data_IF_906764979298
#
_entry.id   IF_906764979298
#
_cell.length_a   1.000
_cell.length_b   1.000
_cell.length_c   1.000
_cell.angle_alpha   90.00
_cell.angle_beta   90.00
_cell.angle_gamma   90.00
#
_symmetry.space_group_name_H-M   'P 1'
#
loop_
_entity.id
_entity.type
_entity.pdbx_description
1 polymer ?
#
# COMPACT_ATOMS: atom_id res chain seq x y z
N UNK A 1 -9.42 22.54 20.36
CA UNK A 1 -9.78 21.23 20.74
C UNK A 1 -9.92 20.40 19.10
N UNK A 2 -10.26 21.17 18.27
CA UNK A 2 -10.04 20.04 16.83
C UNK A 2 -8.98 19.36 16.54
N UNK A 3 -7.41 20.02 16.49
CA UNK A 3 -6.23 19.61 16.14
C UNK A 3 -6.12 18.40 16.49
N UNK A 4 -6.24 17.94 18.16
CA UNK A 4 -6.11 17.08 18.87
C UNK A 4 -7.14 15.58 18.52
N UNK A 5 -8.50 16.35 18.72
CA UNK A 5 -9.48 15.13 17.66
C UNK A 5 -8.75 14.65 16.72
N UNK A 6 -8.34 15.51 15.47
CA UNK A 6 -7.88 14.68 14.33
C UNK A 6 -7.16 13.55 14.10
N UNK A 7 -5.79 14.32 15.40
CA UNK A 7 -5.08 13.58 15.51
C UNK A 7 -4.99 12.16 15.86
N UNK A 8 -5.93 11.95 16.92
CA UNK A 8 -6.26 11.01 17.58
C UNK A 8 -7.34 10.11 16.43
N UNK A 9 -8.24 10.55 15.45
CA UNK A 9 -8.66 9.81 14.65
C UNK A 9 -7.61 8.90 13.28
N UNK A 10 -6.30 10.01 13.38
CA UNK A 10 -5.47 9.34 12.40
C UNK A 10 -5.25 8.23 12.91
N UNK A 11 -4.41 8.32 14.23
CA UNK A 11 -3.63 7.49 14.99
C UNK A 11 -4.47 6.44 15.11
N UNK A 12 -5.84 6.42 15.56
CA UNK A 12 -6.68 5.13 15.20
C UNK A 12 -7.11 4.34 13.66
N UNK A 13 -7.36 5.34 13.07
CA UNK A 13 -7.35 4.78 11.61
C UNK A 13 -6.12 3.86 11.50
N UNK A 14 -4.83 4.46 11.85
CA UNK A 14 -3.26 4.12 11.14
C UNK A 14 -3.63 2.40 12.15
N UNK A 15 -3.85 2.31 13.48
CA UNK A 15 -3.73 1.32 14.22
C UNK A 15 -4.99 0.40 12.95
N UNK A 16 -5.77 0.79 12.56
CA UNK A 16 -6.69 -0.41 12.09
C UNK A 16 -6.35 -0.97 10.77
N UNK A 17 -4.88 -0.13 10.15
CA UNK A 17 -4.88 -0.39 9.10
C UNK A 17 -3.39 -1.42 9.22
N UNK A 18 -2.83 -1.04 10.43
CA UNK A 18 -1.20 -1.72 10.73
C UNK A 18 -1.59 -3.20 11.13
N UNK A 19 -2.72 -3.25 12.28
CA UNK A 19 -3.39 -4.82 12.77
C UNK A 19 -3.69 -5.09 11.49
N UNK A 20 -4.10 -4.88 9.92
CA UNK A 20 -5.12 -5.67 9.26
C UNK A 20 -6.40 -5.79 9.07
N UNK A 21 -7.11 -4.65 10.12
CA UNK A 21 -8.45 -4.80 10.43
C UNK A 21 -9.35 -3.94 9.74
N UNK A 22 -8.48 -3.13 8.73
CA UNK A 22 -8.83 -2.26 7.02
C UNK A 22 -7.13 -2.13 6.46
N UNK A 23 -7.76 -2.49 5.44
CA UNK A 23 -7.24 -2.69 4.02
C UNK A 23 -7.38 -1.03 3.47
N UNK A 24 -8.46 -0.49 3.20
CA UNK A 24 -9.05 1.06 2.34
C UNK A 24 -8.58 2.10 3.44
N UNK A 25 -7.55 3.48 3.12
CA UNK A 25 -7.88 4.44 4.49
C UNK A 25 -9.30 4.97 4.54
N UNK A 26 -10.02 4.64 3.55
CA UNK A 26 -11.88 5.65 3.78
C UNK A 26 -12.22 4.83 4.93
N UNK A 27 -12.34 3.87 4.82
CA UNK A 27 -13.12 2.77 5.90
C UNK A 27 -12.77 3.25 6.95
N UNK A 28 -11.23 3.04 6.87
CA UNK A 28 -10.21 3.28 8.54
C UNK A 28 -10.70 4.68 9.32
N UNK A 29 -10.54 5.50 8.32
CA UNK A 29 -11.07 6.79 8.82
C UNK A 29 -12.72 6.84 8.98
N UNK A 30 -13.48 6.68 8.42
CA UNK A 30 -14.64 6.28 8.48
C UNK A 30 -15.15 5.77 10.18
N UNK A 31 -14.80 4.56 10.35
CA UNK A 31 -14.86 3.62 11.22
C UNK A 31 -14.03 4.51 12.78
N UNK A 32 -12.45 4.89 12.36
CA UNK A 32 -12.22 5.83 13.70
C UNK A 32 -12.60 6.93 13.80
N UNK A 33 -13.40 7.93 13.15
CA UNK A 33 -14.27 8.67 13.65
C UNK A 33 -15.52 8.36 14.31
N UNK A 34 -15.76 7.31 13.82
CA UNK A 34 -17.48 6.72 14.51
C UNK A 34 -16.87 6.39 15.31
N UNK A 35 -15.87 5.13 16.21
CA UNK A 35 -15.84 4.85 16.81
C UNK A 35 -15.22 6.17 18.59
N UNK A 36 -14.95 7.25 17.19
CA UNK A 36 -14.60 8.12 18.67
C UNK A 36 -15.99 9.27 19.15
N UNK A 37 -16.93 9.02 18.76
CA UNK A 37 -18.00 9.36 19.04
C UNK A 37 -18.33 10.98 18.10
N UNK A 38 -16.98 11.22 16.91
CA UNK A 38 -16.88 12.74 15.92
C UNK A 38 -17.54 12.86 15.00
N UNK A 39 -17.69 14.64 14.90
CA UNK A 39 -18.26 14.54 13.77
C UNK A 39 -17.56 14.47 12.40
N UNK A 40 -17.71 14.15 11.11
CA UNK A 40 -16.85 13.62 9.89
C UNK A 40 -16.02 14.86 9.34
N UNK A 41 -16.69 15.81 8.89
CA UNK A 41 -16.55 16.93 8.47
C UNK A 41 -15.53 17.55 9.01
N UNK A 42 -15.25 17.88 10.12
CA UNK A 42 -14.63 18.52 10.54
C UNK A 42 -12.79 17.87 11.27
N UNK A 43 -13.24 16.40 11.48
CA UNK A 43 -12.32 15.47 11.89
C UNK A 43 -11.77 14.48 10.71
N UNK A 44 -12.08 14.59 9.80
CA UNK A 44 -11.38 13.84 9.09
C UNK A 44 -9.65 14.10 8.68
N UNK A 45 -8.61 13.44 8.85
CA UNK A 45 -7.83 13.16 8.51
C UNK A 45 -7.06 13.40 7.24
N UNK A 46 -6.08 14.08 6.82
CA UNK A 46 -5.33 13.71 5.51
C UNK A 46 -4.99 12.56 5.46
N UNK A 47 -4.90 11.39 4.62
CA UNK A 47 -4.00 10.21 4.05
C UNK A 47 -2.56 10.12 4.12
N UNK A 48 -1.82 11.55 4.22
CA UNK A 48 -0.86 11.66 4.52
C UNK A 48 -0.37 11.39 6.01
N UNK A 49 -1.41 12.18 7.54
CA UNK A 49 -0.96 12.12 8.53
C UNK A 49 -1.08 10.35 8.74
N UNK A 50 -2.30 9.91 8.70
CA UNK A 50 -2.62 8.39 8.72
C UNK A 50 -1.25 8.05 8.61
N UNK A 51 -0.45 8.11 7.09
CA UNK A 51 0.84 6.91 7.12
C UNK A 51 2.25 7.37 7.90
N UNK A 52 2.17 8.66 8.48
CA UNK A 52 3.27 9.31 9.17
C UNK A 52 2.92 8.12 10.80
N UNK A 53 1.70 7.82 11.40
CA UNK A 53 1.56 7.10 11.75
C UNK A 53 1.34 5.60 11.91
N UNK A 54 1.33 5.28 11.09
CA UNK A 54 1.80 3.65 10.35
C UNK A 54 2.66 3.84 10.44
N UNK A 55 4.06 4.31 10.00
CA UNK A 55 5.45 4.21 9.80
C UNK A 55 5.94 4.38 11.16
N UNK A 56 5.46 5.18 12.05
CA UNK A 56 5.23 5.49 13.68
C UNK A 56 5.72 3.69 14.48
N UNK A 57 4.27 3.71 13.71
CA UNK A 57 3.54 2.20 14.77
C UNK A 57 4.60 0.98 14.18
N UNK A 58 4.73 0.84 12.91
CA UNK A 58 5.68 -0.47 12.36
C UNK A 58 6.84 -0.46 12.73
N UNK A 59 7.61 0.76 12.97
CA UNK A 59 9.25 0.78 13.61
C UNK A 59 8.93 0.66 14.98
N UNK A 60 8.34 0.83 15.92
CA UNK A 60 7.87 0.38 17.08
C UNK A 60 8.04 -0.85 17.30
N UNK A 61 7.14 -1.62 16.37
CA UNK A 61 6.75 -2.94 16.15
C UNK A 61 7.94 -3.71 15.74
N UNK A 62 8.39 -3.81 14.92
CA UNK A 62 9.83 -4.31 14.28
C UNK A 62 10.79 -3.78 14.04
N UNK A 63 10.87 -2.68 14.69
CA UNK A 63 12.65 -1.71 15.02
C UNK A 63 12.54 -0.87 13.66
N UNK A 64 13.38 0.00 13.57
CA UNK A 64 13.98 0.70 12.58
C UNK A 64 15.03 0.20 11.32
N UNK A 65 15.44 -0.35 12.03
CA UNK A 65 16.83 -1.49 10.71
C UNK A 65 16.12 -2.24 10.06
N UNK A 66 14.87 -3.18 10.66
CA UNK A 66 14.41 -4.42 9.87
C UNK A 66 13.44 -3.52 9.10
N UNK A 67 13.21 -2.16 9.54
CA UNK A 67 12.27 -1.36 7.89
C UNK A 67 12.69 -1.15 7.35
N UNK A 68 13.88 -0.70 7.22
CA UNK A 68 15.09 -0.43 6.76
C UNK A 68 15.24 -1.41 5.36
N UNK A 69 15.90 -2.66 6.05
CA UNK A 69 16.42 -3.77 5.48
C UNK A 69 14.97 -4.40 4.66
N UNK A 70 14.01 -4.30 5.04
CA UNK A 70 12.57 -4.80 4.63
C UNK A 70 12.20 -4.21 3.22
N UNK A 71 12.20 -2.74 3.63
CA UNK A 71 12.19 -1.63 2.56
C UNK A 71 12.90 -1.62 1.37
N UNK A 72 14.27 -1.83 1.62
CA UNK A 72 15.34 -1.96 0.83
C UNK A 72 15.24 -3.12 -0.12
N UNK A 73 14.87 -4.30 0.21
CA UNK A 73 14.55 -5.45 -0.33
C UNK A 73 13.24 -5.71 -1.41
N UNK A 74 12.19 -4.80 -0.66
CA UNK A 74 10.86 -4.74 -1.34
C UNK A 74 10.91 -4.10 -2.78
N UNK A 75 11.91 -3.15 -2.66
CA UNK A 75 12.39 -2.06 -3.89
C UNK A 75 12.99 -2.88 -4.73
N UNK A 76 14.03 -3.84 -4.20
CA UNK A 76 14.72 -4.03 -5.18
C UNK A 76 13.86 -5.42 -6.29
N UNK A 77 12.74 -5.93 -5.62
CA UNK A 77 12.08 -6.54 -6.04
C UNK A 77 11.39 -6.36 -7.17
N UNK A 78 11.01 -4.99 -6.80
CA UNK A 78 9.99 -3.93 -7.70
C UNK A 78 10.59 -3.64 -8.73
N UNK A 79 11.87 -3.39 -8.61
CA UNK A 79 12.60 -3.04 -9.71
C UNK A 79 12.73 -4.21 -10.50
N UNK A 80 13.25 -5.05 -9.90
CA UNK A 80 13.07 -6.33 -11.00
C UNK A 80 11.95 -6.84 -12.20
N UNK A 81 10.14 -6.25 -11.04
CA UNK A 81 9.58 -6.79 -11.56
C UNK A 81 9.17 -5.71 -12.61
N UNK A 82 9.48 -4.12 -12.34
CA UNK A 82 9.57 -2.96 -13.52
C UNK A 82 10.08 -3.30 -14.85
N UNK A 83 11.41 -3.90 -14.56
CA UNK A 83 12.71 -4.09 -15.53
C UNK A 83 11.88 -5.35 -16.84
N UNK A 84 11.07 -6.50 -15.94
CA UNK A 84 10.60 -7.72 -17.00
C UNK A 84 9.09 -6.73 -17.71
N UNK A 85 8.84 -5.50 -16.83
CA UNK A 85 7.28 -5.21 -17.28
C UNK A 85 7.62 -3.76 -18.41
N UNK A 86 8.90 -3.81 -18.51
CA UNK A 86 9.28 -2.51 -19.06
C UNK A 86 8.24 -2.02 -20.48
N UNK A 87 8.10 -2.73 -21.27
CA UNK A 87 7.04 -2.77 -22.44
C UNK A 87 5.92 -2.38 -21.74
N UNK A 88 5.48 -2.01 -20.88
CA UNK A 88 3.95 -2.14 -20.24
C UNK A 88 4.38 -0.34 -19.52
N UNK A 89 5.19 0.24 -19.33
CA UNK A 89 5.17 1.19 -18.86
C UNK A 89 4.57 1.00 -17.29
N UNK A 90 5.60 0.46 -16.63
CA UNK A 90 5.16 -0.12 -14.69
C UNK A 90 5.81 0.74 -14.21
N UNK A 91 4.97 1.22 -13.12
CA UNK A 91 4.99 2.15 -12.57
C UNK A 91 4.92 1.54 -10.78
N UNK A 92 5.99 1.68 -10.02
CA UNK A 92 5.88 1.42 -8.71
C UNK A 92 5.25 2.89 -7.75
N UNK A 93 3.94 1.79 -7.24
CA UNK A 93 2.84 2.60 -6.02
C UNK A 93 2.90 2.27 -4.92
N UNK A 94 2.14 2.54 -4.05
CA UNK A 94 1.70 1.91 -2.12
C UNK A 94 2.70 2.74 -1.53
N UNK A 95 2.68 1.26 -0.28
CA UNK A 95 3.28 1.49 0.80
C UNK A 95 4.43 1.51 0.10
N UNK A 96 5.50 0.50 -0.32
CA UNK A 96 7.44 0.91 -0.66
C UNK A 96 7.66 1.71 -1.73
N UNK A 97 6.54 2.75 -2.69
CA UNK A 97 7.29 3.78 -3.44
C UNK A 97 7.42 5.00 -1.95
N UNK A 98 6.36 4.86 -1.12
CA UNK A 98 6.27 5.60 -0.18
C UNK A 98 6.95 5.97 0.86
N UNK A 99 7.90 4.25 1.32
CA UNK A 99 8.85 3.99 2.06
C UNK A 99 8.01 4.17 3.31
N UNK A 100 7.34 3.60 3.42
CA UNK A 100 6.22 3.91 4.42
C UNK A 100 5.67 1.96 4.56
N UNK A 101 6.11 1.37 4.72
CA UNK A 101 5.55 0.32 4.78
C UNK A 101 5.22 -0.56 6.60
N UNK A 102 4.18 -1.64 6.65
CA UNK A 102 3.84 -2.20 7.50
C UNK A 102 4.28 -3.67 7.41
N UNK A 103 4.51 -4.60 7.93
CA UNK A 103 3.87 -6.39 8.41
C UNK A 103 3.40 -6.94 7.28
N UNK A 104 2.75 -6.18 6.73
CA UNK A 104 1.97 -6.97 5.81
C UNK A 104 1.92 -6.20 4.72
N UNK A 105 2.84 -5.50 4.44
CA UNK A 105 3.18 -4.36 2.90
C UNK A 105 3.05 -5.39 1.39
N UNK A 106 2.43 -5.07 0.93
CA UNK A 106 2.39 -5.59 -0.86
C UNK A 106 3.51 -4.99 -1.46
N UNK A 107 3.83 -5.32 -2.12
CA UNK A 107 4.50 -4.63 -3.72
C UNK A 107 3.37 -4.03 -4.31
N UNK A 108 3.27 -3.17 -4.87
CA UNK A 108 2.09 -2.76 -5.93
C UNK A 108 2.70 -2.15 -7.28
N UNK A 109 2.28 -2.45 -8.27
CA UNK A 109 2.39 -1.94 -9.24
C UNK A 109 1.01 -1.40 -10.35
N UNK A 110 1.37 -0.76 -10.94
CA UNK A 110 0.91 -0.44 -12.26
C UNK A 110 1.10 -0.54 -13.57
N UNK A 111 0.73 -1.15 -14.30
CA UNK A 111 1.39 -1.48 -15.75
C UNK A 111 -0.37 -1.10 -16.50
N UNK A 112 0.58 -0.54 -17.78
CA UNK A 112 -0.31 0.09 -19.05
C UNK A 112 -0.51 -0.84 -19.95
N UNK A 113 -1.63 -1.47 -20.61
CA UNK A 113 -1.70 -2.32 -21.52
C UNK A 113 -3.19 -2.41 -21.83
N UNK A 114 -3.36 -2.46 -23.10
CA UNK A 114 -5.25 -2.92 -23.17
C UNK A 114 -5.29 -4.25 -23.47
N UNK A 115 -3.73 -5.08 -22.65
CA UNK A 115 -4.46 -6.82 -22.70
C UNK A 115 -3.44 -7.72 -21.32
N UNK A 116 -4.29 -7.37 -20.99
CA UNK A 116 -4.07 -8.26 -19.34
C UNK A 116 -3.51 -9.61 -19.24
N UNK A 117 -3.92 -10.20 -20.06
CA UNK A 117 -3.48 -11.35 -19.89
C UNK A 117 -1.82 -11.51 -20.76
N UNK A 118 -1.04 -10.63 -21.61
CA UNK A 118 -0.13 -10.29 -22.08
C UNK A 118 0.73 -10.08 -20.55
N UNK A 119 0.54 -8.97 -19.66
CA UNK A 119 0.84 -8.63 -19.00
C UNK A 119 1.39 -9.91 -17.80
N UNK A 120 0.06 -10.77 -17.19
CA UNK A 120 0.39 -12.07 -16.84
C UNK A 120 1.37 -12.83 -17.48
N UNK A 121 1.15 -13.01 -18.82
CA UNK A 121 2.05 -13.86 -19.72
C UNK A 121 3.49 -13.84 -19.33
N UNK A 122 3.82 -12.55 -19.79
CA UNK A 122 4.98 -11.83 -19.44
C UNK A 122 6.23 -12.09 -18.06
N UNK A 123 5.06 -11.95 -16.92
CA UNK A 123 5.49 -12.03 -15.59
C UNK A 123 5.54 -13.80 -15.08
N UNK A 124 4.73 -14.89 -15.57
CA UNK A 124 4.44 -16.15 -15.89
C UNK A 124 5.77 -16.99 -16.08
N UNK A 125 6.11 -16.16 -17.51
CA UNK A 125 7.93 -16.28 -18.06
C UNK A 125 8.87 -16.34 -17.26
N UNK A 126 8.94 -15.44 -16.37
CA UNK A 126 10.10 -14.95 -15.34
C UNK A 126 10.10 -15.41 -14.14
N UNK A 127 8.91 -16.15 -13.97
CA UNK A 127 8.44 -17.41 -12.75
C UNK A 127 7.66 -16.67 -11.68
N UNK A 128 6.89 -15.51 -12.16
CA UNK A 128 6.20 -14.53 -11.33
C UNK A 128 4.64 -15.20 -11.37
N UNK A 129 4.52 -16.54 -10.77
CA UNK A 129 3.07 -17.18 -11.36
C UNK A 129 1.97 -16.56 -10.26
N UNK A 130 2.39 -15.97 -8.86
CA UNK A 130 1.39 -15.65 -7.87
C UNK A 130 0.88 -14.16 -7.92
N UNK A 131 1.25 -13.51 -9.17
CA UNK A 131 0.69 -12.01 -8.97
C UNK A 131 -1.34 -11.77 -8.77
N UNK A 132 -1.33 -11.20 -8.14
CA UNK A 132 -2.91 -10.36 -8.05
C UNK A 132 -2.91 -9.61 -8.69
N UNK A 133 -3.72 -9.69 -10.24
CA UNK A 133 -4.18 -9.04 -10.89
C UNK A 133 -5.55 -8.13 -10.90
N UNK A 134 -5.81 -6.74 -10.99
CA UNK A 134 -6.93 -6.11 -11.04
C UNK A 134 -7.19 -5.09 -12.25
N UNK A 135 -7.89 -5.15 -13.21
CA UNK A 135 -8.22 -4.43 -14.49
C UNK A 135 -8.92 -2.80 -13.48
N UNK A 136 -8.05 -2.35 -13.80
CA UNK A 136 -8.71 -0.67 -13.12
C UNK A 136 -9.46 0.11 -14.62
N UNK A 137 -10.35 0.89 -14.41
CA UNK A 137 -10.99 2.00 -15.04
C UNK A 137 -11.55 3.36 -14.21
N UNK A 138 -10.97 4.03 -14.02
CA UNK A 138 -11.24 5.29 -13.38
C UNK A 138 -11.22 6.75 -14.18
N UNK A 139 -11.42 7.52 -13.96
CA UNK A 139 -11.10 8.87 -14.17
C UNK A 139 -9.73 9.22 -15.02
N UNK A 140 -8.53 8.23 -14.39
CA UNK A 140 -7.59 8.44 -14.65
C UNK A 140 -6.64 7.72 -15.87
N UNK A 141 -8.09 7.00 -16.03
CA UNK A 141 -8.01 5.61 -17.52
C UNK A 141 -7.73 4.37 -16.82
N UNK A 142 -7.27 3.38 -17.95
CA UNK A 142 -7.14 2.21 -17.80
C UNK A 142 -6.20 1.87 -17.22
N UNK A 143 -6.03 1.03 -15.99
CA UNK A 143 -4.27 0.54 -15.88
C UNK A 143 -4.68 -0.82 -15.14
N UNK A 144 -3.93 -1.78 -15.23
CA UNK A 144 -3.73 -3.25 -14.70
C UNK A 144 -2.92 -3.03 -13.26
N UNK A 145 -3.68 -2.84 -11.95
CA UNK A 145 -2.83 -3.07 -10.75
C UNK A 145 -2.75 -4.76 -10.73
N UNK A 146 -1.15 -4.52 -10.42
CA UNK A 146 -0.40 -5.74 -10.05
C UNK A 146 -0.40 -6.17 -8.85
N UNK A 147 -0.26 -6.59 -7.77
CA UNK A 147 -0.17 -7.17 -6.04
C UNK A 147 0.66 -8.00 -6.14
N UNK A 148 2.14 -7.81 -5.83
CA UNK A 148 3.12 -8.65 -5.27
C UNK A 148 3.45 -9.04 -4.05
N UNK A 149 3.12 -10.56 -3.61
CA UNK A 149 3.30 -11.18 -2.23
C UNK A 149 4.65 -11.61 -2.42
N UNK A 150 5.90 -11.80 -1.78
CA UNK A 150 6.55 -12.29 -1.91
C UNK A 150 6.99 -13.39 -0.27
N UNK A 151 6.75 -14.65 -0.56
CA UNK A 151 6.85 -15.71 0.19
C UNK A 151 5.26 -15.81 1.55
N UNK A 152 4.59 -14.94 1.13
CA UNK A 152 3.53 -14.50 2.38
C UNK A 152 3.61 -14.15 3.77
N UNK A 153 4.90 -13.28 3.06
CA UNK A 153 5.93 -12.85 4.54
C UNK A 153 7.00 -13.82 5.40
N UNK A 154 7.95 -13.86 5.45
CA UNK A 154 8.89 -12.60 4.90
C UNK A 154 10.14 -12.32 4.41
N UNK A 155 10.45 -11.19 3.40
CA UNK A 155 11.53 -10.74 2.93
C UNK A 155 11.66 -9.64 4.14
#
# INVERSE_FOLDING_TARGET
MSKHAREKVAEKAARMIVDGVETEYLYAKDRAIMMLGLDSMNHRPTNRRIKEYISMLTKCELGEDEVARRLQEMRRIALDLMQILDEYDPFLIGSVLSGKIRKTSDIDLHAYSDNSMAVQSTLEVHGYDSVEEEVVNNQKGRFIHLKWKEMDYPV
#
